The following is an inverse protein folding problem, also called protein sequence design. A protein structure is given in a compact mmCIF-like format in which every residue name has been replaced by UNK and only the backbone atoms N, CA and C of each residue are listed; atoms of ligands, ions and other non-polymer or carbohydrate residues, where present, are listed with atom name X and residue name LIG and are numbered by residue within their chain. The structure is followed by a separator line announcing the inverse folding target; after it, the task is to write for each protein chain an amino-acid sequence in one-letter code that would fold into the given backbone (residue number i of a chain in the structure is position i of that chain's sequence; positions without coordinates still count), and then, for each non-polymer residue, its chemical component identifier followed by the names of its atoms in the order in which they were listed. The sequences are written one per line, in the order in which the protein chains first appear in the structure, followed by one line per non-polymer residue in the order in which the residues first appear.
data_IF_304853989564
#
_entry.id   IF_304853989564
#
_cell.length_a   1.000
_cell.length_b   1.000
_cell.length_c   1.000
_cell.angle_alpha   90.00
_cell.angle_beta   90.00
_cell.angle_gamma   90.00
#
_symmetry.space_group_name_H-M   'P 1'
#
loop_
_entity.id
_entity.type
_entity.pdbx_description
1 polymer ?
#
# COMPACT_ATOMS: atom_id res chain seq x y z
N UNK A 1 -38.89 13.14 43.11
CA UNK A 1 -37.71 11.60 42.94
C UNK A 1 -37.89 11.97 41.14
N UNK A 2 -37.83 12.78 40.89
CA UNK A 2 -37.55 13.27 39.54
C UNK A 2 -36.71 14.07 38.35
N UNK A 3 -35.68 14.66 39.12
CA UNK A 3 -34.62 15.62 39.10
C UNK A 3 -33.29 15.09 39.00
N UNK A 4 -32.88 14.47 39.70
CA UNK A 4 -31.41 13.87 40.26
C UNK A 4 -31.00 12.25 39.50
N UNK A 5 -31.38 12.46 37.95
CA UNK A 5 -31.07 11.42 36.67
C UNK A 5 -30.59 11.99 35.30
N UNK A 6 -30.22 12.98 35.29
CA UNK A 6 -29.58 13.90 34.42
C UNK A 6 -28.20 14.27 34.23
N UNK A 7 -27.44 14.20 35.33
CA UNK A 7 -25.94 14.74 35.38
C UNK A 7 -25.38 13.68 35.45
N UNK A 8 -25.01 12.54 35.43
CA UNK A 8 -23.62 11.41 35.57
C UNK A 8 -23.43 10.88 34.49
N UNK A 9 -22.92 11.48 33.16
CA UNK A 9 -21.64 10.91 32.65
C UNK A 9 -20.43 11.83 32.05
N UNK A 10 -19.65 12.01 33.31
CA UNK A 10 -18.31 12.10 33.00
C UNK A 10 -17.21 10.72 32.66
N UNK A 11 -17.41 10.01 31.53
CA UNK A 11 -16.27 9.78 30.82
C UNK A 11 -15.59 10.77 30.89
N UNK A 12 -14.09 11.26 31.22
CA UNK A 12 -13.38 11.59 30.43
C UNK A 12 -13.35 11.92 28.89
N UNK A 13 -13.06 12.81 28.21
CA UNK A 13 -12.72 12.27 26.84
C UNK A 13 -11.41 11.73 27.16
N UNK A 14 -11.48 10.58 26.27
CA UNK A 14 -10.31 9.38 26.37
C UNK A 14 -9.50 10.74 26.20
N UNK A 15 -7.91 10.84 27.17
CA UNK A 15 -6.62 11.73 26.89
C UNK A 15 -5.92 10.79 25.72
N UNK A 16 -6.44 10.98 24.21
CA UNK A 16 -5.49 9.84 23.74
C UNK A 16 -3.70 10.48 24.06
N UNK A 17 -2.98 9.14 24.31
CA UNK A 17 -1.44 9.22 24.25
C UNK A 17 -1.20 10.83 22.53
N UNK A 18 -0.31 11.80 23.31
CA UNK A 18 0.69 12.18 22.27
C UNK A 18 1.63 11.43 21.69
N UNK A 19 1.13 10.18 20.57
CA UNK A 19 1.69 9.33 19.94
C UNK A 19 3.05 10.03 19.37
N UNK A 20 3.51 11.41 19.04
CA UNK A 20 4.63 11.67 18.43
C UNK A 20 5.52 11.81 19.57
N UNK A 21 5.13 12.42 20.71
CA UNK A 21 6.32 12.05 21.64
C UNK A 21 6.46 10.69 22.53
N UNK A 22 5.71 9.85 22.38
CA UNK A 22 6.04 8.49 22.16
C UNK A 22 6.80 7.81 21.62
N UNK A 23 6.68 8.09 20.40
CA UNK A 23 7.58 7.66 19.26
C UNK A 23 8.74 8.30 19.62
N UNK A 24 8.95 9.50 19.93
CA UNK A 24 10.32 10.27 20.21
C UNK A 24 10.82 10.16 21.49
N UNK A 25 10.40 9.83 22.53
CA UNK A 25 10.74 9.72 24.33
C UNK A 25 10.53 8.16 24.59
N UNK A 26 9.85 7.66 23.57
CA UNK A 26 9.51 5.86 24.15
C UNK A 26 10.63 5.03 24.36
N UNK A 27 10.66 3.81 24.74
CA UNK A 27 11.83 2.96 24.95
C UNK A 27 11.46 2.44 23.17
N UNK A 28 9.96 3.01 22.43
CA UNK A 28 10.09 2.19 20.85
C UNK A 28 11.26 2.43 19.98
N UNK A 29 12.02 1.14 19.48
CA UNK A 29 13.38 1.51 18.32
C UNK A 29 12.10 0.83 17.25
N UNK A 30 12.14 1.68 16.35
CA UNK A 30 11.81 0.94 15.04
C UNK A 30 12.31 -0.36 14.47
N UNK A 31 13.69 -0.30 14.29
CA UNK A 31 14.80 -0.98 13.69
C UNK A 31 15.03 -2.27 14.66
N UNK A 32 13.83 -2.43 15.50
CA UNK A 32 13.44 -3.67 16.38
C UNK A 32 11.97 -4.19 15.98
N UNK A 33 11.31 -3.80 15.76
CA UNK A 33 9.90 -4.04 14.83
C UNK A 33 9.90 -5.40 14.58
N UNK A 34 9.42 -6.02 14.61
CA UNK A 34 8.98 -7.91 14.10
C UNK A 34 7.34 -8.01 14.04
N UNK A 35 7.19 -8.24 12.82
CA UNK A 35 5.98 -9.05 12.48
C UNK A 35 5.50 -10.37 12.38
N UNK A 36 4.42 -10.60 13.07
CA UNK A 36 3.69 -12.20 12.74
C UNK A 36 2.58 -12.24 12.28
N UNK A 37 2.25 -12.46 10.73
CA UNK A 37 0.87 -12.33 10.32
C UNK A 37 0.27 -13.07 9.60
N UNK A 38 -0.64 -12.70 9.01
CA UNK A 38 -1.81 -14.13 8.16
C UNK A 38 -1.69 -13.51 6.40
N UNK A 39 -1.44 -14.24 5.53
CA UNK A 39 -1.68 -13.89 4.06
C UNK A 39 -2.84 -14.98 3.53
N UNK A 40 -3.51 -14.70 2.73
CA UNK A 40 -3.84 -15.52 2.02
C UNK A 40 -4.59 -14.86 0.42
N UNK A 41 -4.66 -15.85 -0.42
CA UNK A 41 -5.30 -15.37 -1.89
C UNK A 41 -6.24 -16.60 -1.63
N UNK A 42 -7.32 -15.66 -3.31
CA UNK A 42 -8.60 -16.55 -3.44
C UNK A 42 -8.19 -15.68 -5.06
N UNK A 43 -8.14 -17.00 -5.96
CA UNK A 43 -8.75 -16.53 -7.23
C UNK A 43 -8.96 -17.82 -7.73
N UNK A 44 -9.77 -16.85 -9.42
CA UNK A 44 -10.30 -17.87 -10.27
C UNK A 44 -9.34 -17.96 -11.25
N UNK A 45 -9.23 -19.52 -11.56
CA UNK A 45 -8.19 -20.15 -12.41
C UNK A 45 -8.80 -19.18 -13.74
N UNK A 46 -9.43 -19.44 -14.11
CA UNK A 46 -9.94 -19.20 -15.51
C UNK A 46 -10.13 -17.39 -15.76
N UNK A 47 -9.86 -16.76 -14.90
CA UNK A 47 -9.98 -15.36 -14.58
C UNK A 47 -11.51 -14.76 -14.96
N UNK A 48 -12.30 -14.87 -14.46
CA UNK A 48 -13.40 -14.89 -14.54
C UNK A 48 -13.48 -13.90 -13.36
N UNK A 49 -14.18 -12.51 -13.21
CA UNK A 49 -14.45 -11.89 -11.81
C UNK A 49 -15.67 -11.90 -11.99
N UNK A 50 -15.88 -12.04 -10.59
CA UNK A 50 -16.97 -12.21 -9.74
C UNK A 50 -17.25 -11.60 -8.45
N UNK A 51 -18.29 -11.64 -7.94
CA UNK A 51 -18.26 -10.66 -6.49
C UNK A 51 -18.28 -11.78 -5.21
N UNK A 52 -18.25 -13.04 -6.06
CA UNK A 52 -18.18 -14.67 -4.86
C UNK A 52 -16.86 -14.45 -4.44
N UNK A 53 -15.26 -14.11 -5.67
CA UNK A 53 -14.34 -14.05 -4.84
C UNK A 53 -13.69 -13.06 -3.74
N UNK A 54 -14.27 -11.88 -4.03
CA UNK A 54 -14.42 -10.92 -2.95
C UNK A 54 -14.87 -10.90 -1.46
N UNK A 55 -16.15 -11.76 -1.75
CA UNK A 55 -16.32 -12.85 -0.33
C UNK A 55 -15.97 -13.69 0.20
N UNK A 56 -15.21 -14.73 -0.96
CA UNK A 56 -14.21 -15.21 -0.04
C UNK A 56 -13.24 -15.08 0.01
N UNK A 57 -12.37 -13.80 -0.20
CA UNK A 57 -11.32 -13.74 0.11
C UNK A 57 -11.38 -12.68 1.47
N UNK A 58 -12.50 -11.63 1.94
CA UNK A 58 -13.00 -11.31 3.10
C UNK A 58 -13.27 -12.35 4.15
N UNK A 59 -13.62 -13.36 4.12
CA UNK A 59 -14.06 -14.58 4.58
C UNK A 59 -12.54 -15.23 5.04
N UNK A 60 -11.43 -15.36 4.51
CA UNK A 60 -10.34 -15.59 4.16
C UNK A 60 -9.78 -15.27 5.41
N UNK A 61 -9.99 -13.13 4.84
CA UNK A 61 -9.21 -12.60 5.94
C UNK A 61 -9.87 -12.96 7.80
N UNK A 62 -11.35 -12.94 7.38
CA UNK A 62 -11.86 -13.15 8.67
C UNK A 62 -11.41 -14.47 9.28
N UNK A 63 -11.07 -15.46 8.92
CA UNK A 63 -10.42 -16.20 9.44
C UNK A 63 -8.69 -16.46 9.71
N UNK A 64 -8.02 -15.53 9.06
CA UNK A 64 -6.75 -15.11 10.01
C UNK A 64 -6.65 -14.49 11.53
N UNK A 65 -7.80 -13.68 11.46
CA UNK A 65 -8.03 -13.13 12.82
C UNK A 65 -7.72 -13.54 13.99
N UNK A 66 -7.53 -14.92 14.40
CA UNK A 66 -6.69 -15.43 15.14
C UNK A 66 -5.16 -15.23 15.15
N UNK A 67 -4.61 -14.68 14.13
CA UNK A 67 -3.18 -14.18 13.99
C UNK A 67 -3.23 -12.89 14.48
N UNK A 68 -3.98 -11.93 14.41
CA UNK A 68 -3.75 -10.65 14.29
C UNK A 68 -3.94 -9.84 15.88
N UNK A 69 -3.57 -9.01 16.37
CA UNK A 69 -3.03 -8.59 17.46
C UNK A 69 -4.36 -7.32 17.37
N UNK A 70 -4.89 -6.98 18.49
CA UNK A 70 -5.39 -5.86 19.08
C UNK A 70 -4.75 -5.09 19.59
N UNK A 71 -4.74 -3.46 19.59
CA UNK A 71 -3.93 -2.86 20.44
C UNK A 71 -4.36 -2.67 21.69
N UNK A 72 -4.00 -1.77 22.45
CA UNK A 72 -4.57 -1.33 23.94
C UNK A 72 -5.78 -1.39 23.99
N UNK A 73 -6.43 -0.54 22.72
CA UNK A 73 -7.62 -0.40 22.55
C UNK A 73 -8.42 -1.91 21.37
N UNK A 74 -9.52 -2.41 22.26
CA UNK A 74 -9.66 -3.64 21.83
C UNK A 74 -10.49 -3.39 20.44
N UNK A 75 -11.10 -2.50 20.02
CA UNK A 75 -11.30 -2.23 18.20
C UNK A 75 -9.96 -1.55 17.12
N UNK A 76 -8.90 -1.70 17.91
CA UNK A 76 -8.04 -0.94 16.95
C UNK A 76 -7.08 -2.44 16.77
N UNK A 77 -7.45 -2.76 15.31
CA UNK A 77 -6.20 -3.86 15.26
C UNK A 77 -4.90 -2.97 14.43
N UNK A 78 -3.83 -3.78 13.96
CA UNK A 78 -2.23 -3.53 13.70
C UNK A 78 -2.39 -3.13 12.09
N UNK A 79 -3.34 -3.47 11.51
CA UNK A 79 -3.58 -3.90 10.03
C UNK A 79 -4.09 -4.64 9.55
N UNK A 80 -5.08 -4.38 8.34
CA UNK A 80 -5.82 -5.37 7.46
C UNK A 80 -6.35 -4.76 6.33
N UNK A 81 -6.33 -5.45 4.54
CA UNK A 81 -6.33 -5.13 3.85
C UNK A 81 -6.44 -6.18 2.79
N UNK A 82 -6.94 -5.76 1.45
CA UNK A 82 -6.91 -6.38 0.39
C UNK A 82 -6.68 -5.87 -1.12
N UNK A 83 -6.09 -6.31 -1.71
CA UNK A 83 -5.78 -6.46 -3.47
C UNK A 83 -7.14 -7.23 -3.84
N UNK A 84 -7.40 -6.12 -4.71
CA UNK A 84 -8.31 -6.64 -6.24
C UNK A 84 -7.98 -6.18 -6.91
N UNK A 85 -8.36 -6.98 -8.65
CA UNK A 85 -8.53 -6.16 -9.57
C UNK A 85 -9.34 -5.41 -9.43
N UNK A 86 -8.83 -4.09 -10.41
CA UNK A 86 -9.39 -3.03 -11.13
C UNK A 86 -11.21 -3.37 -11.48
N UNK A 87 -12.37 -2.95 -10.63
CA UNK A 87 -13.47 -3.39 -10.89
C UNK A 87 -14.24 -2.28 -11.65
N UNK A 88 -14.53 -2.85 -12.92
CA UNK A 88 -14.34 -1.42 -13.82
C UNK A 88 -16.05 -1.38 -13.74
N UNK A 89 -17.20 -1.87 -13.70
CA UNK A 89 -18.20 -2.08 -13.43
C UNK A 89 -18.47 -1.02 -12.69
N UNK A 90 -18.24 -0.85 -11.78
CA UNK A 90 -17.80 0.21 -9.79
C UNK A 90 -17.10 1.02 -10.35
N UNK A 91 -16.65 1.35 -10.87
CA UNK A 91 -15.53 2.52 -11.06
C UNK A 91 -16.01 3.55 -12.38
N UNK A 92 -16.68 2.87 -13.04
CA UNK A 92 -17.74 3.97 -13.72
C UNK A 92 -18.62 4.31 -13.05
N UNK A 93 -19.50 3.64 -12.23
CA UNK A 93 -20.58 3.97 -11.44
C UNK A 93 -20.15 5.15 -10.76
N UNK A 94 -18.90 4.77 -10.11
CA UNK A 94 -18.31 5.88 -8.69
C UNK A 94 -18.42 7.40 -9.56
N UNK A 95 -17.42 7.04 -10.81
CA UNK A 95 -17.04 8.50 -11.62
C UNK A 95 -18.07 9.17 -12.00
N UNK A 96 -19.09 8.37 -12.65
CA UNK A 96 -20.38 9.14 -12.92
C UNK A 96 -21.53 9.72 -11.66
N UNK A 97 -21.20 9.39 -10.42
CA UNK A 97 -21.47 9.85 -9.63
C UNK A 97 -20.70 11.05 -8.60
N UNK A 98 -19.14 11.20 -9.25
CA UNK A 98 -18.41 12.31 -9.07
C UNK A 98 -18.50 13.31 -10.21
N UNK A 99 -19.72 12.84 -11.44
CA UNK A 99 -19.63 13.70 -12.23
C UNK A 99 -18.80 13.57 -13.69
N UNK A 100 -17.67 13.06 -14.22
CA UNK A 100 -16.89 12.72 -14.77
C UNK A 100 -17.01 11.03 -15.61
N UNK A 101 -16.59 11.05 -16.89
CA UNK A 101 -16.54 9.69 -17.66
C UNK A 101 -15.38 9.06 -17.46
N UNK A 102 -15.34 7.54 -17.57
CA UNK A 102 -13.67 6.89 -17.80
C UNK A 102 -13.73 6.32 -18.86
N UNK A 103 -12.24 6.49 -19.83
CA UNK A 103 -12.20 5.77 -21.18
C UNK A 103 -12.58 3.88 -20.90
N UNK A 104 -11.97 3.67 -22.05
CA UNK A 104 -12.03 2.09 -21.65
C UNK A 104 -11.29 1.37 -20.81
N UNK A 105 -11.83 0.01 -20.34
CA UNK A 105 -11.05 -0.44 -19.50
C UNK A 105 -9.53 -0.47 -19.66
N UNK A 106 -8.66 -0.16 -18.27
CA UNK A 106 -7.06 -0.55 -18.91
C UNK A 106 -6.70 0.88 -19.38
N UNK A 107 -7.44 1.77 -20.03
CA UNK A 107 -7.22 3.01 -20.17
C UNK A 107 -7.36 4.34 -19.08
N UNK A 108 -7.70 4.17 -17.95
CA UNK A 108 -7.73 4.51 -16.78
C UNK A 108 -6.80 3.92 -15.59
N UNK A 109 -6.32 4.93 -15.10
CA UNK A 109 -5.99 4.54 -13.62
C UNK A 109 -6.66 5.10 -11.98
N UNK A 110 -6.32 4.29 -11.27
CA UNK A 110 -6.96 4.85 -10.02
C UNK A 110 -5.63 4.82 -8.92
N UNK A 111 -5.35 6.30 -8.59
CA UNK A 111 -4.80 5.84 -7.28
C UNK A 111 -5.36 5.93 -6.09
N UNK A 112 -5.66 5.05 -5.11
CA UNK A 112 -6.01 5.04 -3.31
C UNK A 112 -4.96 5.88 -2.86
N UNK A 113 -5.59 6.80 -2.51
CA UNK A 113 -4.37 7.74 -1.33
C UNK A 113 -5.05 7.97 -0.38
N UNK A 114 -3.82 7.80 0.58
CA UNK A 114 -4.33 8.48 2.01
C UNK A 114 -3.56 9.97 2.40
N UNK A 115 -4.43 10.96 2.60
CA UNK A 115 -3.84 12.35 2.20
C UNK A 115 -4.18 13.20 3.42
N UNK A 116 -3.02 13.97 3.79
CA UNK A 116 -3.71 14.98 5.66
C UNK A 116 -5.24 15.05 5.70
N UNK A 117 -5.25 15.15 7.06
CA UNK A 117 -6.67 16.25 7.40
C UNK A 117 -6.68 17.61 7.72
N UNK A 118 -5.51 17.75 7.53
CA UNK A 118 -5.51 19.70 7.75
C UNK A 118 -5.67 19.99 5.89
N UNK A 119 -6.59 20.91 5.90
CA UNK A 119 -7.30 21.08 4.84
C UNK A 119 -6.24 21.97 3.51
N UNK A 120 -5.28 22.89 3.90
CA UNK A 120 -4.23 23.14 3.08
C UNK A 120 -3.22 21.62 2.57
N UNK A 121 -2.96 21.22 3.73
CA UNK A 121 -2.17 20.12 3.38
C UNK A 121 -2.40 18.85 2.58
N UNK A 122 -3.83 18.65 2.53
CA UNK A 122 -4.59 18.12 1.71
C UNK A 122 -4.41 18.52 0.30
N UNK A 123 -5.34 19.92 0.13
CA UNK A 123 -4.97 20.46 -0.98
C UNK A 123 -3.52 20.68 -1.68
N UNK A 124 -2.14 20.70 -1.17
CA UNK A 124 -1.09 20.48 -1.60
C UNK A 124 -0.95 19.14 -1.94
N UNK A 125 -1.46 18.20 -1.44
CA UNK A 125 -1.01 16.88 -1.71
C UNK A 125 -1.79 16.47 -2.91
N UNK A 126 -3.09 16.38 -3.53
CA UNK A 126 -4.04 16.71 -4.73
C UNK A 126 -3.12 17.63 -5.79
N UNK A 127 -2.75 18.46 -5.58
CA UNK A 127 -2.66 19.69 -6.45
C UNK A 127 -0.58 18.70 -6.74
N UNK A 128 0.05 18.16 -6.44
CA UNK A 128 1.06 17.13 -6.02
C UNK A 128 0.85 16.25 -7.33
N UNK A 129 -0.11 14.98 -7.10
CA UNK A 129 -1.05 14.30 -7.12
C UNK A 129 -1.25 14.28 -9.05
N UNK A 130 -1.84 15.39 -9.00
CA UNK A 130 -2.25 16.66 -10.25
C UNK A 130 -1.37 16.55 -11.12
N UNK A 131 -0.37 17.63 -10.41
CA UNK A 131 0.63 17.76 -11.62
C UNK A 131 2.16 16.48 -11.56
N UNK A 132 2.43 15.65 -11.01
CA UNK A 132 3.00 14.31 -11.52
C UNK A 132 1.92 13.36 -11.82
N UNK A 133 1.18 13.49 -12.63
CA UNK A 133 0.47 12.93 -13.43
C UNK A 133 0.37 13.69 -14.67
N UNK A 134 -0.13 14.92 -15.03
CA UNK A 134 0.31 15.90 -15.99
C UNK A 134 1.46 15.71 -16.48
N UNK A 135 2.87 15.71 -15.67
CA UNK A 135 4.44 16.15 -16.31
C UNK A 135 4.80 13.99 -16.83
N UNK A 136 4.15 13.18 -16.54
CA UNK A 136 4.11 12.42 -16.62
C UNK A 136 3.19 12.09 -18.16
N UNK A 137 2.25 13.01 -18.57
CA UNK A 137 1.69 12.90 -19.74
C UNK A 137 0.37 12.08 -19.37
N UNK A 138 -0.36 12.33 -18.46
CA UNK A 138 -1.63 11.51 -18.18
C UNK A 138 -2.47 12.56 -18.04
N UNK A 139 -4.05 12.64 -18.27
CA UNK A 139 -4.82 13.35 -18.07
C UNK A 139 -5.45 13.05 -16.60
N UNK A 140 -5.79 14.32 -15.92
CA UNK A 140 -6.24 13.93 -14.63
C UNK A 140 -8.32 14.10 -15.01
N UNK A 141 -8.61 13.20 -14.45
CA UNK A 141 -10.12 12.85 -14.73
C UNK A 141 -11.31 13.82 -13.33
N UNK A 142 -10.46 13.38 -12.49
CA UNK A 142 -11.11 13.85 -11.23
C UNK A 142 -11.27 12.82 -9.92
N UNK A 143 -11.46 13.27 -9.19
CA UNK A 143 -11.46 12.89 -7.31
C UNK A 143 -12.48 12.49 -6.93
N UNK A 144 -12.39 10.91 -5.95
CA UNK A 144 -13.37 11.03 -5.35
C UNK A 144 -12.61 10.92 -4.04
N UNK A 145 -14.12 11.22 -3.38
CA UNK A 145 -13.52 10.72 -1.74
C UNK A 145 -14.03 9.63 -1.31
N UNK A 146 -13.35 8.78 -0.63
CA UNK A 146 -14.32 7.27 -0.42
C UNK A 146 -14.20 7.50 0.81
N UNK A 147 -15.84 6.66 0.00
CA UNK A 147 -16.78 6.53 1.48
C UNK A 147 -16.14 5.69 2.48
N UNK A 148 -16.22 6.00 3.87
CA UNK A 148 -15.67 5.50 5.20
C UNK A 148 -16.79 5.08 6.61
N UNK A 149 -16.61 4.49 7.12
CA UNK A 149 -16.95 4.70 8.53
C UNK A 149 -16.66 4.37 9.56
N UNK A 150 -16.03 5.84 10.27
CA UNK A 150 -15.10 5.74 11.19
C UNK A 150 -15.26 5.38 12.75
N UNK A 151 -16.54 4.97 12.91
CA UNK A 151 -17.51 4.73 14.63
C UNK A 151 -17.19 2.65 13.96
N UNK A 152 -16.70 2.20 12.77
CA UNK A 152 -16.81 0.80 13.26
C UNK A 152 -15.01 0.70 13.40
N UNK A 153 -14.47 1.82 13.57
CA UNK A 153 -12.75 1.41 14.15
C UNK A 153 -12.58 1.98 15.56
N UNK A 154 -11.62 1.41 16.40
CA UNK A 154 -11.16 1.87 17.44
C UNK A 154 -10.94 2.86 17.59
N UNK A 155 -10.73 4.06 18.92
CA UNK A 155 -10.61 5.64 18.56
C UNK A 155 -9.43 5.76 18.42
N UNK A 156 -7.89 5.08 18.94
CA UNK A 156 -6.75 5.01 17.99
C UNK A 156 -6.78 5.05 16.82
N UNK A 157 -7.58 4.08 15.94
CA UNK A 157 -7.11 4.04 14.87
C UNK A 157 -7.80 5.08 14.06
N UNK A 158 -8.70 5.73 14.75
CA UNK A 158 -9.78 6.89 14.02
C UNK A 158 -9.05 8.24 14.21
N UNK A 159 -8.09 8.35 15.29
CA UNK A 159 -7.44 9.51 15.97
C UNK A 159 -6.43 9.80 14.79
N UNK A 160 -5.39 9.11 14.43
CA UNK A 160 -4.82 9.52 13.17
C UNK A 160 -5.26 8.49 11.85
N UNK A 161 -6.75 8.73 12.06
CA UNK A 161 -6.78 8.35 10.16
C UNK A 161 -7.17 9.33 9.35
N UNK A 162 -6.23 8.73 7.98
CA UNK A 162 -5.78 9.93 7.05
C UNK A 162 -7.68 9.82 6.78
N UNK A 163 -7.62 11.03 5.53
CA UNK A 163 -8.56 11.41 4.07
C UNK A 163 -8.36 10.51 3.67
N UNK A 164 -8.92 9.68 3.11
CA UNK A 164 -9.00 8.86 1.91
C UNK A 164 -9.60 8.95 0.61
N UNK A 165 -9.25 8.92 -0.30
CA UNK A 165 -9.49 9.46 -1.57
C UNK A 165 -8.88 8.58 -3.09
N UNK A 166 -9.68 8.68 -3.90
CA UNK A 166 -9.12 8.18 -5.29
C UNK A 166 -9.24 9.11 -6.31
N UNK A 167 -7.91 9.50 -7.31
CA UNK A 167 -7.61 10.03 -8.08
C UNK A 167 -7.69 9.77 -9.43
N UNK A 168 -8.67 9.79 -10.26
CA UNK A 168 -8.70 9.02 -11.57
C UNK A 168 -7.99 9.84 -12.61
N UNK A 169 -6.68 8.95 -13.43
CA UNK A 169 -6.33 9.29 -14.76
C UNK A 169 -6.59 8.68 -15.82
N UNK A 170 -6.41 8.99 -17.29
CA UNK A 170 -6.57 8.43 -18.11
C UNK A 170 -4.80 8.40 -18.88
N UNK A 171 -4.56 7.26 -19.62
CA UNK A 171 -3.68 6.98 -20.48
C UNK A 171 -3.73 7.55 -21.37
N UNK A 172 -2.74 8.27 -21.79
CA UNK A 172 -2.19 9.03 -22.60
C UNK A 172 -2.27 8.37 -24.18
N UNK A 173 -2.91 9.39 -25.47
CA UNK A 173 -3.04 8.20 -26.53
C UNK A 173 -1.52 7.32 -26.90
N UNK A 174 -1.66 6.14 -27.51
CA UNK A 174 -0.73 5.23 -27.72
C UNK A 174 -0.19 4.51 -26.38
N UNK A 175 -0.69 5.04 -25.01
CA UNK A 175 0.11 4.38 -23.73
C UNK A 175 -1.17 3.53 -23.27
N UNK A 176 -0.73 1.84 -23.08
CA UNK A 176 -1.38 0.99 -22.62
C UNK A 176 -0.60 -0.02 -22.06
N UNK A 177 -1.37 -1.25 -21.06
CA UNK A 177 -0.43 -2.15 -20.93
C UNK A 177 0.76 -1.72 -19.71
N UNK A 178 1.22 -2.94 -20.14
CA UNK A 178 2.70 -2.72 -18.88
C UNK A 178 3.20 -0.91 -19.38
N UNK A 179 3.15 -0.07 -20.10
CA UNK A 179 3.61 1.17 -20.81
C UNK A 179 2.94 2.19 -19.64
N UNK A 180 1.43 1.74 -19.41
CA UNK A 180 0.50 3.04 -18.75
C UNK A 180 0.97 2.54 -17.25
N UNK A 181 1.07 1.35 -16.44
CA UNK A 181 1.38 1.10 -15.74
C UNK A 181 3.04 1.94 -14.93
N UNK A 182 4.19 1.87 -16.21
CA UNK A 182 5.00 2.81 -15.85
C UNK A 182 4.93 3.85 -15.69
N UNK A 183 3.83 4.45 -16.31
CA UNK A 183 3.24 6.20 -15.78
C UNK A 183 3.08 6.12 -14.88
N UNK A 184 2.02 5.29 -14.17
CA UNK A 184 1.68 5.42 -12.92
C UNK A 184 2.71 5.48 -12.16
N UNK A 185 3.35 4.01 -12.01
CA UNK A 185 4.61 4.24 -10.87
C UNK A 185 5.50 5.46 -10.81
N UNK A 186 6.14 5.93 -12.07
CA UNK A 186 6.49 7.35 -12.20
C UNK A 186 5.64 8.23 -11.75
N UNK A 187 4.51 9.02 -11.71
CA UNK A 187 3.27 9.82 -11.06
C UNK A 187 3.40 9.62 -10.07
N UNK A 188 3.49 8.44 -9.22
CA UNK A 188 3.78 7.94 -8.03
C UNK A 188 4.98 8.64 -7.17
N UNK A 189 6.10 7.70 -7.90
CA UNK A 189 7.38 8.01 -7.27
C UNK A 189 8.08 9.87 -7.27
N UNK A 190 7.29 10.57 -8.15
CA UNK A 190 7.66 11.62 -8.47
C UNK A 190 6.63 12.37 -7.57
N UNK A 191 5.29 12.44 -7.53
CA UNK A 191 4.38 12.64 -6.12
C UNK A 191 4.97 12.65 -4.51
N UNK A 192 5.52 11.29 -4.62
CA UNK A 192 5.72 11.19 -2.74
C UNK A 192 7.23 12.06 -3.05
N UNK A 193 8.24 11.99 -4.09
CA UNK A 193 9.45 12.36 -4.07
C UNK A 193 9.25 14.28 -3.66
N UNK A 194 8.39 14.91 -4.11
CA UNK A 194 7.46 16.21 -4.11
C UNK A 194 7.50 16.56 -2.73
N UNK A 195 6.85 15.46 -1.53
CA UNK A 195 6.45 15.62 -0.06
C UNK A 195 7.95 15.57 0.76
N UNK A 196 9.02 14.07 -0.28
CA UNK A 196 9.80 13.70 0.62
C UNK A 196 10.89 15.26 0.63
N UNK A 197 11.12 16.00 -0.39
CA UNK A 197 11.80 17.12 -0.62
C UNK A 197 11.53 18.39 -0.57
N UNK A 198 9.93 18.42 0.40
CA UNK A 198 9.21 19.84 0.39
C UNK A 198 10.02 20.61 1.52
N UNK A 199 10.13 21.68 0.87
CA UNK A 199 10.67 22.98 1.85
C UNK A 199 9.52 23.13 2.99
N UNK A 200 9.29 22.28 3.63
CA UNK A 200 8.57 22.64 5.44
C UNK A 200 9.32 23.05 6.23
N UNK A 201 8.63 23.50 7.43
CA UNK A 201 9.05 23.38 8.81
C UNK A 201 8.75 21.53 9.59
N UNK A 202 9.49 21.42 10.66
CA UNK A 202 9.98 20.25 10.97
C UNK A 202 8.33 19.13 11.01
N UNK A 203 7.54 20.14 11.52
CA UNK A 203 6.28 19.42 12.22
C UNK A 203 4.97 19.06 11.31
N UNK A 204 5.18 20.33 10.35
CA UNK A 204 4.78 19.92 8.66
C UNK A 204 5.16 19.05 8.25
N UNK A 205 6.47 18.55 8.28
CA UNK A 205 7.42 17.32 7.25
C UNK A 205 6.38 16.24 7.77
N UNK A 206 6.85 15.76 9.42
CA UNK A 206 5.84 14.96 10.14
C UNK A 206 4.77 14.47 9.94
N UNK A 207 3.99 15.55 9.83
CA UNK A 207 2.61 15.30 9.62
C UNK A 207 2.25 15.18 7.98
N UNK A 208 2.93 15.49 6.92
CA UNK A 208 2.80 14.87 5.86
C UNK A 208 3.36 13.49 5.60
N UNK A 209 4.53 13.20 5.77
CA UNK A 209 5.23 11.84 6.00
C UNK A 209 4.33 10.50 6.73
N UNK A 210 3.48 11.03 7.58
CA UNK A 210 2.36 10.08 8.53
C UNK A 210 1.33 10.09 7.43
N UNK A 211 0.39 10.86 7.24
CA UNK A 211 -0.81 10.66 6.76
C UNK A 211 -0.32 11.19 4.98
N UNK A 212 0.46 11.64 4.29
CA UNK A 212 0.23 11.34 2.73
C UNK A 212 0.82 9.79 2.84
N UNK A 213 0.29 8.64 1.92
CA UNK A 213 0.36 8.05 1.54
C UNK A 213 -0.31 6.81 0.19
N UNK A 214 0.52 6.57 -1.24
CA UNK A 214 -0.34 6.11 -1.92
C UNK A 214 -0.33 4.61 -1.91
N UNK A 215 -1.43 3.80 -1.54
CA UNK A 215 -1.73 2.82 -1.49
C UNK A 215 -1.46 2.04 -2.77
N UNK A 216 -2.25 2.47 -4.33
CA UNK A 216 -1.68 1.57 -4.63
C UNK A 216 -2.03 2.77 -5.99
N UNK A 217 -1.36 3.08 -7.37
CA UNK A 217 -2.01 3.73 -8.52
C UNK A 217 -1.26 2.70 -10.01
N UNK A 218 -2.80 2.06 -9.82
CA UNK A 218 -2.50 1.70 -11.45
C UNK A 218 -3.68 0.99 -11.90
N UNK A 219 -3.59 0.60 -13.18
CA UNK A 219 -4.90 0.59 -14.15
C UNK A 219 -5.66 -1.41 -14.10
N UNK A 220 -4.71 -1.72 -13.18
CA UNK A 220 -4.90 -3.03 -13.01
C UNK A 220 -5.48 -3.73 -11.57
N UNK A 221 -5.43 -2.85 -10.37
CA UNK A 221 -5.07 -3.53 -9.33
C UNK A 221 -5.94 -2.23 -8.68
N UNK A 222 -6.71 -2.45 -7.21
CA UNK A 222 -6.98 -1.48 -6.09
C UNK A 222 -6.65 -2.01 -4.70
N UNK A 223 -5.96 -1.65 -4.18
CA UNK A 223 -5.74 -1.95 -2.55
C UNK A 223 -7.16 -1.24 -1.77
N UNK A 224 -7.57 -1.82 -0.64
CA UNK A 224 -8.15 -1.55 0.49
C UNK A 224 -7.37 -2.30 1.80
N UNK A 225 -6.85 -1.01 2.23
CA UNK A 225 -6.44 -1.21 3.39
C UNK A 225 -6.41 -0.08 4.55
N UNK A 226 -6.35 -0.68 5.80
CA UNK A 226 -6.04 0.69 6.99
C UNK A 226 -5.80 -0.51 8.01
N UNK A 227 -5.65 0.56 9.38
CA UNK A 227 -5.41 0.07 10.95
C UNK A 227 -6.43 -0.33 11.28
N UNK A 228 -6.90 -1.73 10.93
CA UNK A 228 -8.01 -2.22 11.10
C UNK A 228 -8.29 -3.85 11.42
N UNK A 229 -9.01 -4.21 12.39
CA UNK A 229 -9.20 -5.45 12.87
C UNK A 229 -9.59 -6.36 11.62
N UNK A 230 -9.37 -7.87 11.39
CA UNK A 230 -9.96 -8.60 9.78
C UNK A 230 -11.34 -8.39 9.66
N UNK A 231 -12.24 -8.50 10.80
CA UNK A 231 -13.90 -8.08 10.89
C UNK A 231 -14.22 -6.99 10.19
N UNK A 232 -13.18 -5.69 10.14
CA UNK A 232 -13.79 -4.52 9.93
C UNK A 232 -14.04 -3.84 8.68
N UNK A 233 -13.04 -4.58 7.97
CA UNK A 233 -12.44 -4.30 6.67
C UNK A 233 -13.72 -3.71 5.50
N UNK A 234 -15.04 -4.59 5.72
CA UNK A 234 -16.12 -4.31 4.84
C UNK A 234 -16.75 -3.16 5.65
N UNK A 235 -17.36 -3.43 6.91
CA UNK A 235 -18.13 -2.26 7.34
C UNK A 235 -17.37 -0.90 7.36
N UNK A 236 -16.00 -0.41 7.38
CA UNK A 236 -15.09 0.46 7.33
C UNK A 236 -14.82 1.35 5.95
N UNK A 237 -15.03 -0.20 4.82
CA UNK A 237 -14.99 0.42 3.66
C UNK A 237 -16.36 0.24 2.63
N UNK A 238 -17.35 0.81 3.06
CA UNK A 238 -18.95 0.06 2.24
C UNK A 238 -18.80 -0.25 0.81
N UNK A 239 -18.10 0.10 0.06
CA UNK A 239 -17.61 -0.06 -1.40
C UNK A 239 -17.55 -1.57 -1.56
N UNK A 240 -16.37 -2.28 -0.36
CA UNK A 240 -16.42 -3.42 -0.48
C UNK A 240 -17.95 -4.06 -0.33
N UNK A 241 -18.55 -3.98 0.35
CA UNK A 241 -20.53 -4.51 -0.07
C UNK A 241 -21.26 -4.38 -1.25
N UNK A 242 -20.92 -3.97 -1.96
CA UNK A 242 -21.21 -3.39 -3.46
C UNK A 242 -21.05 -4.40 -4.07
N UNK A 243 -22.37 -5.22 -4.91
CA UNK A 243 -22.80 -6.20 -5.50
C UNK A 243 -21.68 -6.11 -7.04
N UNK A 244 -21.70 -4.74 -7.83
CA UNK A 244 -20.89 -4.69 -8.59
C UNK A 244 -18.72 -4.98 -8.97
N UNK A 245 -18.73 -4.11 -6.98
CA UNK A 245 -17.53 -4.96 -7.30
C UNK A 245 -16.95 -6.18 -7.63
N UNK A 246 -16.70 -6.55 -8.75
CA UNK A 246 -16.15 -7.84 -8.82
C UNK A 246 -14.31 -8.23 -9.16
N UNK A 247 -13.85 -8.98 -8.40
CA UNK A 247 -12.59 -9.44 -9.14
C UNK A 247 -12.43 -11.21 -9.36
N UNK A 248 -11.50 -11.17 -10.10
CA UNK A 248 -11.35 -12.50 -10.18
C UNK A 248 -9.93 -13.08 -9.45
N UNK A 249 -9.26 -12.11 -8.25
CA UNK A 249 -8.48 -12.72 -7.63
C UNK A 249 -9.09 -11.69 -6.43
N UNK A 250 -8.35 -12.17 -4.95
CA UNK A 250 -8.40 -10.83 -4.02
C UNK A 250 -7.13 -12.04 -2.96
N UNK A 251 -6.41 -10.80 -2.70
CA UNK A 251 -4.97 -11.32 -1.74
C UNK A 251 -5.16 -10.50 -0.40
N UNK A 252 -5.47 -10.90 0.25
CA UNK A 252 -5.60 -10.63 2.44
C UNK A 252 -4.55 -10.49 3.12
N UNK A 253 -4.20 -9.71 3.84
CA UNK A 253 -3.54 -10.04 4.65
C UNK A 253 -4.36 -9.17 6.31
N UNK A 254 -3.70 -9.84 6.83
CA UNK A 254 -3.80 -9.10 8.47
C UNK A 254 -2.75 -9.23 9.43
N UNK A 255 -1.82 -8.25 10.03
CA UNK A 255 -0.63 -7.29 10.60
C UNK A 255 -1.33 -7.71 11.37
N UNK A 256 -0.21 -8.62 12.49
CA UNK A 256 0.51 -8.07 13.68
C UNK A 256 1.88 -7.59 13.76
N UNK A 257 2.21 -6.62 14.80
CA UNK A 257 3.36 -5.93 15.35
C UNK A 257 3.14 -5.37 16.64
N UNK A 258 4.57 -5.62 16.74
CA UNK A 258 4.86 -5.30 18.64
C UNK A 258 5.21 -3.47 19.00
N UNK A 259 4.56 -3.22 18.11
CA UNK A 259 4.15 -1.96 17.90
C UNK A 259 2.86 -1.37 18.94
N UNK A 260 2.59 -0.78 19.65
CA UNK A 260 1.25 0.10 20.06
C UNK A 260 0.50 1.40 19.74
N UNK A 261 1.78 2.14 18.88
CA UNK A 261 1.49 3.41 17.99
C UNK A 261 0.84 2.81 17.02
N UNK A 262 0.24 1.97 16.08
CA UNK A 262 0.27 1.52 14.79
C UNK A 262 -0.20 2.56 13.92
N UNK A 263 0.45 2.03 12.33
CA UNK A 263 0.29 3.23 11.76
C UNK A 263 -1.06 2.82 10.05
N UNK A 264 -1.41 3.65 9.33
CA UNK A 264 -2.31 3.13 8.61
C UNK A 264 -1.60 2.99 7.49
N UNK A 265 -0.46 3.66 7.13
CA UNK A 265 0.58 3.35 5.75
C UNK A 265 1.16 2.15 6.04
N UNK A 266 1.20 1.40 7.17
CA UNK A 266 2.32 -0.02 7.42
C UNK A 266 0.98 -1.28 7.10
N UNK A 267 -0.16 -0.93 7.63
CA UNK A 267 -1.15 -2.06 6.83
C UNK A 267 -0.45 -2.18 5.50
N UNK A 268 -0.76 -3.79 5.03
CA UNK A 268 -1.02 -4.80 3.83
C UNK A 268 -1.90 -4.94 3.43
N UNK A 269 -1.86 -4.86 2.00
CA UNK A 269 -0.88 -5.12 1.00
C UNK A 269 -0.15 -4.26 0.85
N UNK A 270 0.99 -4.15 0.43
CA UNK A 270 1.16 -3.32 -0.43
C UNK A 270 1.21 -3.59 -2.16
N UNK A 271 2.19 -2.98 -3.04
CA UNK A 271 1.71 -2.50 -4.41
C UNK A 271 1.86 -3.75 -5.20
N UNK A 272 2.64 -4.79 -4.82
CA UNK A 272 2.97 -6.04 -5.29
C UNK A 272 2.75 -6.92 -4.55
N UNK A 273 2.73 -7.34 -3.03
CA UNK A 273 3.03 -7.89 -2.28
C UNK A 273 2.50 -7.81 -1.50
N UNK A 274 2.20 -8.59 -0.43
CA UNK A 274 1.91 -9.33 0.80
C UNK A 274 2.29 -10.19 1.63
N UNK A 275 3.18 -9.89 2.64
CA UNK A 275 4.51 -10.07 3.45
C UNK A 275 4.01 -10.79 4.68
N UNK A 276 4.36 -12.18 5.06
CA UNK A 276 4.42 -12.59 6.39
C UNK A 276 5.52 -13.35 6.97
N UNK A 277 6.12 -12.69 7.63
CA UNK A 277 7.57 -12.98 7.68
C UNK A 277 8.39 -11.58 7.79
N UNK A 278 10.08 -11.81 7.79
CA UNK A 278 10.60 -10.79 8.47
C UNK A 278 11.32 -11.23 7.92
N UNK A 279 12.71 -9.60 6.85
CA UNK A 279 13.48 -9.57 6.15
C UNK A 279 14.64 -9.56 6.98
N UNK A 280 15.41 -10.61 7.60
CA UNK A 280 16.40 -10.19 8.49
C UNK A 280 17.96 -9.24 7.83
N UNK A 281 17.71 -9.45 6.86
CA UNK A 281 18.75 -8.90 6.01
C UNK A 281 18.67 -7.43 5.09
N UNK A 282 17.36 -7.24 5.42
CA UNK A 282 16.35 -6.15 5.13
C UNK A 282 17.65 -4.70 5.41
N UNK A 283 18.76 -4.13 6.10
CA UNK A 283 19.42 -3.16 6.36
C UNK A 283 20.81 -3.08 5.32
N UNK A 284 21.19 -4.41 4.68
CA UNK A 284 22.18 -4.72 3.78
C UNK A 284 21.50 -4.49 2.44
N UNK A 285 20.74 -5.04 2.40
CA UNK A 285 19.82 -4.89 0.76
C UNK A 285 19.21 -3.42 0.30
N UNK A 286 19.00 -2.27 1.29
CA UNK A 286 18.88 -1.24 1.30
C UNK A 286 20.17 -0.18 0.97
N UNK A 287 21.32 -0.85 1.53
CA UNK A 287 22.41 -0.29 1.17
C UNK A 287 23.03 -0.67 0.24
N UNK A 288 23.11 -1.56 -0.38
CA UNK A 288 23.21 -2.57 -1.38
C UNK A 288 22.33 -1.72 -3.00
N UNK A 289 20.97 -1.45 -2.72
CA UNK A 289 20.13 -0.98 -3.50
C UNK A 289 20.24 0.54 -3.86
N UNK A 290 21.17 1.47 -2.36
CA UNK A 290 21.49 2.75 -3.11
C UNK A 290 22.18 2.83 -3.52
N UNK A 291 23.34 1.54 -3.06
CA UNK A 291 24.55 2.31 -4.17
C UNK A 291 24.56 1.76 -5.55
N UNK A 292 23.31 1.27 -5.61
CA UNK A 292 23.07 0.55 -7.06
C UNK A 292 22.39 1.79 -7.88
N UNK A 293 21.66 3.08 -7.09
CA UNK A 293 20.69 4.01 -7.81
C UNK A 293 21.26 4.52 -8.59
N UNK A 294 22.78 5.46 -8.38
CA UNK A 294 23.21 6.16 -9.35
C UNK A 294 23.59 5.31 -10.61
N UNK A 295 23.77 4.13 -10.77
CA UNK A 295 24.18 3.01 -12.17
C UNK A 295 22.46 2.52 -12.72
N UNK A 296 21.74 2.99 -12.23
CA UNK A 296 20.37 2.64 -12.69
C UNK A 296 19.99 2.78 -14.15
N UNK A 297 20.05 2.03 -15.17
CA UNK A 297 19.59 2.35 -16.40
C UNK A 297 18.31 1.48 -16.75
N UNK A 298 17.54 1.88 -17.61
CA UNK A 298 16.53 0.84 -18.08
C UNK A 298 15.47 1.85 -19.25
N UNK A 299 16.01 1.18 -20.89
CA UNK A 299 15.46 1.47 -21.76
C UNK A 299 13.84 1.60 -21.63
N UNK A 300 12.92 1.40 -20.94
CA UNK A 300 11.82 1.41 -20.28
C UNK A 300 11.41 3.04 -19.96
N UNK A 301 12.46 3.57 -19.07
CA UNK A 301 12.56 4.86 -18.41
C UNK A 301 13.19 6.08 -19.45
N UNK A 302 14.47 5.23 -19.79
CA UNK A 302 15.54 6.75 -20.22
C UNK A 302 15.74 7.67 -19.15
N UNK A 303 15.81 8.88 -19.45
CA UNK A 303 16.20 10.15 -18.44
C UNK A 303 15.15 10.05 -17.31
N UNK A 304 14.38 9.42 -17.49
CA UNK A 304 13.19 9.60 -16.31
C UNK A 304 13.01 9.03 -15.36
N UNK A 305 14.18 7.69 -15.31
CA UNK A 305 14.43 7.14 -14.27
C UNK A 305 14.55 7.37 -12.88
N UNK A 306 15.79 8.25 -12.70
CA UNK A 306 15.40 9.52 -12.11
C UNK A 306 14.45 9.88 -11.07
N UNK A 307 13.47 10.02 -11.69
CA UNK A 307 12.35 10.23 -10.92
C UNK A 307 12.05 8.84 -10.21
N UNK A 308 12.52 7.54 -10.12
CA UNK A 308 12.69 6.95 -9.13
C UNK A 308 12.84 6.98 -8.04
N UNK A 309 13.95 7.73 -8.11
CA UNK A 309 15.06 7.90 -6.86
C UNK A 309 14.63 8.35 -5.27
N UNK A 310 14.68 8.23 -4.25
CA UNK A 310 14.99 7.18 -3.66
C UNK A 310 14.46 5.85 -4.03
N UNK A 311 14.95 4.97 -4.00
CA UNK A 311 13.84 3.48 -4.68
C UNK A 311 13.53 2.75 -3.40
N UNK A 312 13.90 2.50 -2.20
CA UNK A 312 13.52 2.29 -0.99
C UNK A 312 13.34 3.70 -0.12
N UNK A 313 12.37 3.93 0.35
CA UNK A 313 11.64 5.44 1.16
C UNK A 313 12.59 5.26 1.97
N UNK A 314 13.47 6.63 2.75
CA UNK A 314 13.79 7.04 3.75
C UNK A 314 13.81 7.23 4.75
N UNK A 315 12.41 6.94 4.66
CA UNK A 315 11.57 7.53 6.36
C UNK A 315 11.12 6.05 6.91
N UNK A 316 12.21 5.29 7.52
CA UNK A 316 12.02 3.83 7.83
C UNK A 316 10.34 3.58 7.76
N UNK A 317 10.95 2.57 6.23
CA UNK A 317 9.70 1.54 6.15
C UNK A 317 9.90 0.83 6.64
N UNK A 318 9.21 -0.16 6.66
CA UNK A 318 9.15 -1.66 7.10
C UNK A 318 9.97 -2.58 6.35
N UNK A 319 10.22 -3.24 6.49
CA UNK A 319 11.07 -4.67 5.52
C UNK A 319 10.54 -5.03 4.68
N UNK A 320 8.94 -5.17 4.41
CA UNK A 320 8.39 -5.83 3.43
C UNK A 320 8.21 -4.68 2.25
N UNK A 321 7.46 -3.13 2.72
CA UNK A 321 8.01 -1.88 1.93
C UNK A 321 8.74 -2.10 1.07
N UNK A 322 10.05 -2.17 1.75
CA UNK A 322 11.24 -1.92 0.87
C UNK A 322 11.82 -3.39 0.08
N UNK A 323 11.31 -4.07 0.37
CA UNK A 323 11.11 -5.45 -0.69
C UNK A 323 9.99 -4.96 -1.98
N UNK A 324 8.72 -4.65 -1.54
CA UNK A 324 7.96 -4.38 -2.53
C UNK A 324 8.24 -2.84 -3.58
N UNK A 325 8.99 -2.14 -3.31
CA UNK A 325 9.70 -1.37 -3.88
C UNK A 325 10.60 -2.04 -4.70
N UNK A 326 11.44 -2.58 -4.12
CA UNK A 326 12.27 -3.30 -5.37
C UNK A 326 11.78 -3.74 -6.21
N UNK A 327 11.28 -4.89 -5.67
CA UNK A 327 9.76 -5.59 -6.59
C UNK A 327 9.21 -5.05 -7.85
N UNK A 328 8.58 -3.86 -7.25
CA UNK A 328 8.00 -3.10 -8.32
C UNK A 328 8.69 -2.24 -9.45
N UNK A 329 10.15 -1.80 -8.78
CA UNK A 329 11.21 -1.75 -9.79
C UNK A 329 11.48 -2.77 -11.02
N UNK A 330 11.98 -3.77 -10.18
CA UNK A 330 12.22 -4.91 -11.01
C UNK A 330 10.78 -5.42 -12.10
N UNK A 331 9.94 -5.83 -11.90
CA UNK A 331 8.35 -5.75 -12.87
C UNK A 331 8.50 -4.42 -13.79
N UNK A 332 8.90 -3.40 -13.19
CA UNK A 332 8.40 -2.28 -14.27
C UNK A 332 9.71 -2.05 -14.52
N UNK A 333 10.92 -2.43 -14.94
CA UNK A 333 11.80 -2.63 -15.64
C UNK A 333 11.87 -3.82 -16.78
N UNK A 334 10.92 -4.55 -16.79
CA UNK A 334 10.64 -6.15 -17.43
C UNK A 334 10.99 -7.14 -17.24
N UNK A 335 10.58 -7.59 -16.12
CA UNK A 335 10.83 -8.88 -15.67
C UNK A 335 9.15 -9.13 -15.37
N UNK A 336 9.15 -11.12 -15.21
CA UNK A 336 7.87 -11.15 -15.02
C UNK A 336 7.95 -11.50 -13.03
N UNK A 337 6.76 -11.60 -12.56
CA UNK A 337 6.37 -11.81 -11.19
C UNK A 337 7.55 -12.93 -10.72
N UNK A 338 7.73 -13.95 -11.60
CA UNK A 338 8.51 -15.25 -11.06
C UNK A 338 10.04 -15.20 -11.62
N UNK A 339 9.57 -13.83 -12.11
CA UNK A 339 11.92 -14.10 -12.24
C UNK A 339 11.67 -12.96 -11.16
N UNK A 340 11.16 -12.05 -11.43
CA UNK A 340 12.08 -11.02 -9.79
C UNK A 340 11.28 -11.64 -8.24
N UNK A 341 10.82 -12.37 -8.34
CA UNK A 341 10.69 -13.45 -7.25
C UNK A 341 11.63 -14.25 -6.97
N UNK A 342 11.87 -15.44 -7.44
CA UNK A 342 13.35 -16.20 -7.84
C UNK A 342 14.42 -15.53 -7.91
N UNK A 343 14.56 -14.04 -8.30
CA UNK A 343 15.68 -12.97 -8.00
C UNK A 343 15.84 -12.62 -6.45
N UNK A 344 14.61 -12.15 -6.25
CA UNK A 344 14.98 -11.90 -4.49
C UNK A 344 14.81 -12.39 -3.51
N UNK A 345 14.08 -13.32 -3.83
CA UNK A 345 14.03 -14.68 -2.60
C UNK A 345 14.05 -15.95 -3.63
N UNK A 346 15.50 -16.08 -3.66
CA UNK A 346 16.20 -17.53 -4.30
C UNK A 346 16.01 -18.92 -3.64
N UNK A 347 15.67 -19.94 -4.08
CA UNK A 347 15.51 -21.42 -3.56
C UNK A 347 17.19 -21.49 -2.89
N UNK A 348 17.13 -22.41 -2.00
CA UNK A 348 18.65 -22.39 -2.26
C UNK A 348 18.97 -24.14 -2.50
N UNK A 349 19.84 -23.65 -3.53
CA UNK A 349 20.31 -23.87 -4.76
C UNK A 349 21.46 -24.97 -4.98
N UNK A 350 22.65 -24.45 -4.14
CA UNK A 350 24.06 -24.70 -3.82
C UNK A 350 23.67 -26.13 -3.40
N UNK A 351 24.58 -27.35 -3.99
CA UNK A 351 24.88 -28.58 -3.39
C UNK A 351 23.53 -29.18 -3.43
N UNK A 352 21.90 -28.39 -4.26
CA UNK A 352 20.84 -29.17 -4.80
C UNK A 352 20.85 -30.40 -5.55
N UNK A 353 20.83 -31.68 -5.10
CA UNK A 353 21.46 -32.78 -6.16
C UNK A 353 20.14 -32.99 -7.16
N UNK A 354 18.85 -32.66 -6.46
CA UNK A 354 17.90 -33.04 -7.84
C UNK A 354 17.37 -31.96 -8.42
N UNK A 355 18.16 -30.87 -8.81
CA UNK A 355 17.76 -29.49 -8.97
C UNK A 355 18.05 -29.57 -10.59
N UNK A 356 17.83 -28.89 -11.56
CA UNK A 356 17.80 -29.10 -12.87
C UNK A 356 19.11 -28.28 -13.05
N UNK A 357 19.94 -28.46 -13.82
CA UNK A 357 21.09 -27.72 -13.66
C UNK A 357 21.20 -26.15 -14.86
N UNK A 358 20.14 -26.22 -15.64
CA UNK A 358 19.22 -24.42 -15.77
C UNK A 358 18.54 -24.27 -14.95
N UNK A 359 18.13 -24.41 -13.67
CA UNK A 359 17.52 -23.61 -12.56
C UNK A 359 18.82 -22.74 -11.62
N UNK A 360 19.83 -23.96 -11.20
CA UNK A 360 21.30 -23.79 -10.83
C UNK A 360 21.54 -22.50 -11.43
N UNK A 361 22.13 -22.95 -12.74
CA UNK A 361 22.19 -21.61 -13.69
C UNK A 361 21.67 -20.03 -13.42
N UNK A 362 20.34 -20.41 -13.33
CA UNK A 362 19.67 -19.27 -13.56
C UNK A 362 20.39 -18.69 -12.47
N UNK A 363 20.23 -19.49 -10.70
CA UNK A 363 20.30 -18.84 -9.33
C UNK A 363 21.95 -18.39 -8.95
N UNK A 364 22.91 -18.94 -9.79
CA UNK A 364 23.88 -18.83 -10.12
C UNK A 364 24.47 -17.33 -10.67
N UNK A 365 23.89 -17.11 -12.10
CA UNK A 365 23.64 -15.60 -12.57
C UNK A 365 22.95 -14.63 -11.88
N UNK A 366 21.99 -15.18 -11.02
CA UNK A 366 20.93 -13.79 -10.50
C UNK A 366 22.06 -13.66 -8.95
N UNK A 367 22.30 -14.24 -8.70
CA UNK A 367 23.33 -14.05 -7.25
C UNK A 367 24.12 -13.23 -7.11
N UNK A 368 24.87 -13.26 -8.99
CA UNK A 368 26.16 -11.97 -9.28
C UNK A 368 25.62 -10.56 -8.88
N UNK A 369 23.99 -10.52 -9.40
CA UNK A 369 22.97 -9.46 -9.89
C UNK A 369 22.67 -8.73 -8.43
N UNK A 370 22.14 -9.97 -8.18
CA UNK A 370 21.14 -9.29 -6.61
C UNK A 370 21.36 -10.38 -5.56
N UNK A 371 21.45 -9.79 -4.44
CA UNK A 371 21.78 -10.26 -2.97
C UNK A 371 20.16 -10.68 -2.70
N UNK A 372 20.29 -11.99 -1.63
CA UNK A 372 18.87 -12.38 -1.34
C UNK A 372 18.39 -11.21 -0.23
N UNK A 373 17.40 -11.06 -0.12
CA UNK A 373 15.98 -10.47 0.44
C UNK A 373 15.74 -11.91 1.53
N UNK A 374 16.61 -11.84 2.14
CA UNK A 374 16.42 -13.44 3.27
C UNK A 374 15.73 -12.91 4.60
N UNK A 375 15.12 -14.21 4.78
CA UNK A 375 13.99 -13.57 5.69
C UNK A 375 13.25 -14.73 6.06
N UNK A 376 12.25 -15.32 7.31
CA UNK A 376 10.80 -15.87 7.01
C UNK A 376 10.07 -15.79 6.22
#
# INVERSE_FOLDING_TARGET
MTEARKNFDPRPEPVLPDFTDIAERGLYVPELEHDACGVGMVANITGKRTRKIIDQALEVLINLGHRGASGADPLTGDGAGITIQMPDEFMRKVAGQEGFTLPNERRYGVAMCFLPNDGALNAAARAAMELASTENGMQVLGWRDVPNNPNAIGITARAIMPKISQLFVAAPDGVEGDDFERRLYLARKTAEKQFLYAESDAETRKVLLREFYVCSWSSRTLIYKGMLLVGQLAEFYPDLQDPKLVSAFGLVHSRFSTNTLGSWKLAHPYRMLAHNGEINTVRGNRNWMQARERTLESPFFGDKIDQLLPICEPDDPSDTASLDNVFELLRMTGRSVEHTAAMLMPAAWYGHESMPQEVKDFYEYHGNIMEPWDGP
#
